data_IF_394027284973
#
_entry.id   IF_394027284973
#
_cell.length_a   1.000
_cell.length_b   1.000
_cell.length_c   1.000
_cell.angle_alpha   90.00
_cell.angle_beta   90.00
_cell.angle_gamma   90.00
#
_symmetry.space_group_name_H-M   'P 1'
#
loop_
_entity.id
_entity.type
_entity.pdbx_description
1 polymer ?
#
# COMPACT_ATOMS: atom_id res chain seq x y z
N UNK A 1 27.57 -0.13 18.02
CA UNK A 1 26.44 0.06 17.03
C UNK A 1 26.77 1.02 16.09
N UNK A 2 27.53 0.82 15.05
CA UNK A 2 27.51 1.88 14.08
C UNK A 2 26.52 2.43 13.39
N UNK A 3 26.25 3.71 14.10
CA UNK A 3 25.25 4.87 13.20
C UNK A 3 25.23 4.87 11.85
N UNK A 4 24.71 4.13 10.77
CA UNK A 4 24.77 4.28 9.24
C UNK A 4 24.62 5.80 9.01
N UNK A 5 25.40 6.41 8.38
CA UNK A 5 25.08 7.83 8.20
C UNK A 5 23.41 7.64 6.90
N UNK A 6 22.50 8.06 7.50
CA UNK A 6 21.24 8.58 6.98
C UNK A 6 22.05 9.11 5.20
N UNK A 7 21.43 8.30 4.10
CA UNK A 7 21.80 8.63 3.03
C UNK A 7 21.11 9.92 2.52
N UNK A 8 20.16 10.29 3.43
CA UNK A 8 19.56 11.31 2.70
C UNK A 8 19.14 12.19 4.09
N UNK A 9 19.17 13.50 3.46
CA UNK A 9 18.77 14.63 4.47
C UNK A 9 17.41 14.34 4.75
N UNK A 10 17.13 15.44 6.22
CA UNK A 10 15.54 15.30 6.40
C UNK A 10 14.88 15.75 5.19
N UNK A 11 15.39 16.61 4.59
CA UNK A 11 13.63 17.20 3.38
C UNK A 11 14.01 16.22 1.99
N UNK A 12 15.21 15.72 1.82
CA UNK A 12 15.58 14.39 0.78
C UNK A 12 14.26 13.16 1.48
N UNK A 13 14.57 12.73 2.90
CA UNK A 13 13.57 11.97 3.51
C UNK A 13 12.33 12.26 3.10
N UNK A 14 11.89 13.15 3.41
CA UNK A 14 10.15 13.34 3.66
C UNK A 14 9.94 13.85 2.12
N UNK A 15 10.84 13.89 0.95
CA UNK A 15 10.25 13.84 -0.26
C UNK A 15 10.09 12.50 -0.54
N UNK A 16 11.24 11.75 -0.71
CA UNK A 16 10.92 10.14 -0.52
C UNK A 16 9.62 9.72 -0.04
N UNK A 17 9.57 9.72 1.13
CA UNK A 17 8.08 9.55 1.82
C UNK A 17 7.08 9.60 1.09
N UNK A 18 7.00 11.22 0.83
CA UNK A 18 5.75 11.57 -0.55
C UNK A 18 5.34 10.76 -1.36
N UNK A 19 6.96 10.78 -1.85
CA UNK A 19 6.71 9.79 -3.61
C UNK A 19 6.40 8.03 -2.85
N UNK A 20 6.73 7.80 -1.97
CA UNK A 20 6.24 6.06 -1.68
C UNK A 20 4.80 6.75 -1.28
N UNK A 21 4.06 7.27 -0.71
CA UNK A 21 2.75 7.32 -0.07
C UNK A 21 1.98 7.59 -1.08
N UNK A 22 2.59 8.29 -2.07
CA UNK A 22 1.96 8.71 -3.43
C UNK A 22 1.75 7.57 -4.20
N UNK A 23 3.14 6.37 -4.42
CA UNK A 23 3.16 5.42 -5.75
C UNK A 23 2.09 4.26 -4.63
N UNK A 24 2.23 4.12 -3.31
CA UNK A 24 0.94 3.11 -2.54
C UNK A 24 -0.51 3.61 -3.25
N UNK A 25 -0.80 4.71 -3.28
CA UNK A 25 -2.28 4.65 -4.25
C UNK A 25 -2.64 4.06 -5.00
N UNK A 26 -3.36 3.11 -4.78
CA UNK A 26 -4.35 2.27 -5.58
C UNK A 26 -3.34 0.69 -5.87
N UNK A 27 -2.46 0.59 -5.16
CA UNK A 27 -1.58 -0.46 -4.95
C UNK A 27 -1.60 -1.59 -3.64
N UNK A 28 -2.84 -1.69 -3.24
CA UNK A 28 -3.53 -2.64 -2.48
C UNK A 28 -4.71 -3.59 -3.01
N UNK A 29 -3.83 -4.98 -2.87
CA UNK A 29 -4.93 -5.96 -3.36
C UNK A 29 -5.52 -5.92 -2.41
N UNK A 30 -6.92 -6.14 -2.70
CA UNK A 30 -8.01 -6.77 -1.22
C UNK A 30 -8.68 -8.09 -2.03
N UNK A 31 -8.59 -8.64 -0.63
CA UNK A 31 -8.85 -9.91 -0.73
C UNK A 31 -10.33 -10.47 0.05
N UNK A 32 -11.59 -10.39 -0.41
CA UNK A 32 -12.39 -10.89 0.46
C UNK A 32 -12.22 -12.29 1.44
N UNK A 33 -12.10 -12.67 2.85
CA UNK A 33 -12.11 -13.88 3.00
C UNK A 33 -13.59 -14.92 3.05
N UNK A 34 -14.60 -14.25 2.91
CA UNK A 34 -16.00 -15.03 2.67
C UNK A 34 -16.72 -15.35 1.77
N UNK A 35 -16.29 -14.28 0.67
CA UNK A 35 -16.74 -14.60 -1.06
C UNK A 35 -15.95 -14.73 -1.68
N UNK A 36 -14.25 -14.33 -1.40
CA UNK A 36 -13.28 -14.82 -2.41
C UNK A 36 -13.01 -13.14 -3.31
N UNK A 37 -14.13 -12.88 -3.04
CA UNK A 37 -13.85 -11.70 -4.26
C UNK A 37 -12.56 -11.08 -4.04
N UNK A 38 -11.99 -9.93 -5.35
CA UNK A 38 -10.77 -9.71 -5.56
C UNK A 38 -10.94 -8.03 -6.18
N UNK A 39 -10.08 -7.47 -5.49
CA UNK A 39 -10.36 -5.99 -6.40
C UNK A 39 -8.90 -4.81 -5.59
N UNK A 40 -8.84 -3.51 -6.46
CA UNK A 40 -7.80 -2.65 -5.94
C UNK A 40 -8.39 -1.41 -5.22
N UNK A 41 -7.84 -1.59 -4.68
CA UNK A 41 -8.14 -0.14 -3.16
C UNK A 41 -7.06 1.06 -3.57
N UNK A 42 -7.19 2.43 -3.21
CA UNK A 42 -6.53 2.95 -3.09
C UNK A 42 -6.01 3.04 -1.69
N UNK A 43 -6.24 2.39 -0.79
CA UNK A 43 -6.48 2.71 0.56
C UNK A 43 -6.94 1.87 1.49
N UNK A 44 -6.49 1.44 2.87
CA UNK A 44 -6.46 0.25 3.46
C UNK A 44 -7.71 0.65 4.66
N UNK A 45 -7.88 2.36 5.02
CA UNK A 45 -8.93 2.09 5.80
C UNK A 45 -10.17 2.20 5.43
N UNK A 46 -11.25 1.16 6.23
CA UNK A 46 -12.42 1.06 6.00
C UNK A 46 -12.62 0.21 5.10
N UNK A 47 -11.96 -0.79 4.19
CA UNK A 47 -12.79 -1.49 3.03
C UNK A 47 -13.52 -2.56 3.51
N UNK A 48 -14.85 -2.20 2.75
CA UNK A 48 -15.86 -2.82 3.02
C UNK A 48 -15.92 -3.25 1.90
N UNK A 49 -15.96 -5.38 1.75
CA UNK A 49 -16.52 -6.11 0.38
C UNK A 49 -17.89 -5.56 0.05
N UNK A 50 -18.45 -5.67 -1.28
CA UNK A 50 -19.80 -5.40 -1.55
C UNK A 50 -20.89 -6.76 -0.91
N UNK A 51 -20.27 -7.79 -0.99
CA UNK A 51 -21.03 -8.71 -0.16
C UNK A 51 -21.31 -8.22 1.27
N UNK A 52 -21.01 -6.79 2.22
CA UNK A 52 -21.19 -6.93 3.57
C UNK A 52 -20.02 -7.05 4.43
N UNK A 53 -19.05 -7.15 3.75
CA UNK A 53 -17.65 -8.31 5.02
C UNK A 53 -16.63 -7.61 5.01
N UNK A 54 -16.17 -7.53 6.29
CA UNK A 54 -15.03 -6.54 6.94
C UNK A 54 -13.86 -7.25 6.82
N UNK A 55 -14.08 -8.74 6.72
CA UNK A 55 -13.11 -9.95 6.72
C UNK A 55 -11.89 -9.82 5.21
N UNK A 56 -11.50 -8.56 5.47
CA UNK A 56 -10.57 -8.30 3.67
C UNK A 56 -8.86 -8.91 4.40
N UNK A 57 -8.58 -9.34 3.51
CA UNK A 57 -6.86 -9.39 3.65
C UNK A 57 -6.01 -8.33 2.15
N UNK A 58 -5.53 -7.55 3.16
CA UNK A 58 -4.85 -6.35 2.33
C UNK A 58 -3.28 -7.01 1.98
N UNK A 59 -3.09 -7.12 0.53
CA UNK A 59 -1.65 -7.21 0.43
C UNK A 59 -1.60 -5.63 -0.84
N UNK A 60 0.04 -5.46 -0.16
CA UNK A 60 0.46 -4.23 -1.15
C UNK A 60 1.23 -4.86 -2.14
N UNK A 61 0.90 -4.46 -3.31
CA UNK A 61 0.89 -5.05 -4.69
C UNK A 61 1.39 -3.90 -5.81
N UNK A 62 2.78 -3.89 -5.47
CA UNK A 62 3.49 -2.57 -6.41
C UNK A 62 3.40 -3.35 -7.84
N UNK A 63 3.21 -2.93 -8.61
CA UNK A 63 2.83 -3.01 -10.13
C UNK A 63 3.81 -2.12 -10.60
N UNK A 64 5.25 -3.02 -10.75
CA UNK A 64 6.41 -2.41 -11.93
C UNK A 64 5.83 -2.43 -13.57
N UNK A 65 5.57 -1.02 -14.18
CA UNK A 65 5.74 -1.66 -15.53
C UNK A 65 6.90 -2.28 -16.39
N UNK A 66 6.51 -3.33 -16.98
CA UNK A 66 7.48 -4.31 -17.72
C UNK A 66 7.90 -3.27 -19.29
N UNK A 67 8.87 -2.43 -18.62
CA UNK A 67 9.11 -1.36 -19.42
C UNK A 67 11.02 -0.91 -19.47
#
# INVERSE_FOLDING_TARGET
MVDSPSHFTPDELARWRFGLAQANLNNILCHCRDCDATWMASDDENLSCDCGSRRVEHIACWQFPDG
#
